data_IF_911999074878
#
_entry.id   IF_911999074878
#
_cell.length_a   1.000
_cell.length_b   1.000
_cell.length_c   1.000
_cell.angle_alpha   90.00
_cell.angle_beta   90.00
_cell.angle_gamma   90.00
#
_symmetry.space_group_name_H-M   'P 1'
#
loop_
_entity.id
_entity.type
_entity.pdbx_description
1 polymer ?
#
# COMPACT_ATOMS: atom_id res chain seq x y z
N UNK A 1 10.50 -16.46 -27.00
CA UNK A 1 9.23 -16.49 -26.84
C UNK A 1 9.02 -15.01 -25.59
N UNK A 2 8.88 -13.47 -26.19
CA UNK A 2 9.69 -12.34 -25.33
C UNK A 2 8.38 -12.72 -23.76
N UNK A 3 8.45 -12.19 -22.43
CA UNK A 3 7.72 -12.46 -22.14
C UNK A 3 7.74 -10.83 -20.93
N UNK A 4 8.58 -10.09 -21.46
CA UNK A 4 9.14 -8.95 -21.02
C UNK A 4 8.63 -8.01 -21.86
N UNK A 5 8.16 -7.00 -21.15
CA UNK A 5 7.94 -5.28 -21.45
C UNK A 5 9.08 -4.56 -21.38
N UNK A 6 10.22 -4.05 -22.05
CA UNK A 6 11.75 -3.66 -21.58
C UNK A 6 11.61 -2.28 -22.39
N UNK A 7 12.62 -1.62 -21.58
CA UNK A 7 13.34 -0.10 -21.80
C UNK A 7 14.53 -0.12 -21.47
N UNK A 8 15.07 0.72 -21.95
CA UNK A 8 16.42 1.28 -21.39
C UNK A 8 16.37 2.94 -21.17
N UNK A 9 16.92 2.86 -19.92
CA UNK A 9 17.21 4.37 -19.08
C UNK A 9 18.32 4.75 -18.96
N UNK A 10 18.52 6.33 -19.33
CA UNK A 10 19.89 6.95 -19.83
C UNK A 10 19.92 6.88 -18.35
N UNK A 11 19.64 6.57 -17.16
CA UNK A 11 19.72 6.61 -15.66
C UNK A 11 20.54 5.83 -15.02
N UNK A 12 21.29 6.13 -13.91
CA UNK A 12 21.88 5.09 -12.22
C UNK A 12 20.28 4.13 -12.26
N UNK A 13 20.44 2.81 -12.03
CA UNK A 13 19.26 2.36 -11.16
C UNK A 13 19.05 2.87 -10.16
N UNK A 14 20.01 3.15 -9.36
CA UNK A 14 19.44 4.05 -7.68
C UNK A 14 18.33 5.07 -8.42
N UNK A 15 18.49 5.66 -9.40
CA UNK A 15 17.75 6.93 -9.72
C UNK A 15 16.24 6.48 -10.84
N UNK A 16 16.23 5.44 -11.56
CA UNK A 16 15.76 4.64 -11.72
C UNK A 16 14.27 4.14 -11.11
N UNK A 17 14.46 3.19 -10.12
CA UNK A 17 14.15 3.06 -9.07
C UNK A 17 12.59 3.84 -8.81
N UNK A 18 12.69 4.59 -8.01
CA UNK A 18 12.06 5.75 -7.69
C UNK A 18 11.37 6.39 -8.86
N UNK A 19 11.76 6.91 -10.22
CA UNK A 19 11.03 7.00 -11.04
C UNK A 19 10.08 6.01 -11.76
N UNK A 20 10.45 4.64 -11.70
CA UNK A 20 9.62 3.75 -12.40
C UNK A 20 8.35 3.71 -11.20
N UNK A 21 8.70 3.87 -10.13
CA UNK A 21 7.69 3.69 -8.94
C UNK A 21 6.31 4.68 -9.03
N UNK A 22 7.00 5.90 -9.34
CA UNK A 22 6.13 6.79 -9.31
C UNK A 22 5.71 6.50 -10.38
N UNK A 23 5.86 6.67 -12.00
CA UNK A 23 5.49 6.25 -12.92
C UNK A 23 4.51 5.59 -12.67
N UNK A 24 4.57 4.39 -12.20
CA UNK A 24 3.77 3.00 -12.48
C UNK A 24 2.52 3.33 -11.13
N UNK A 25 2.91 4.19 -10.10
CA UNK A 25 1.62 4.76 -8.92
C UNK A 25 0.61 5.97 -9.71
N UNK A 26 1.45 6.86 -10.56
CA UNK A 26 0.71 7.42 -11.59
C UNK A 26 -0.55 7.16 -12.20
N UNK A 27 -0.29 5.60 -12.62
CA UNK A 27 -1.24 4.99 -13.54
C UNK A 27 -1.60 4.37 -12.71
N UNK A 28 -2.27 4.30 -11.72
CA UNK A 28 -3.09 3.24 -10.52
C UNK A 28 -2.16 1.78 -10.38
N UNK A 29 -0.93 1.80 -10.33
CA UNK A 29 -0.31 0.56 -10.12
C UNK A 29 0.79 0.82 -8.73
N UNK A 30 0.40 0.24 -7.49
CA UNK A 30 0.78 0.35 -6.50
C UNK A 30 2.09 -0.29 -6.13
N UNK A 31 3.46 -0.14 -5.45
CA UNK A 31 4.48 -1.12 -5.32
C UNK A 31 3.65 -1.52 -4.07
N UNK A 32 3.93 -3.22 -4.08
CA UNK A 32 3.33 -4.27 -3.00
C UNK A 32 4.57 -4.63 -2.03
N UNK A 33 5.66 -4.72 -3.22
CA UNK A 33 7.02 -5.54 -2.47
C UNK A 33 8.14 -5.33 -3.28
N UNK A 34 9.11 -4.72 -2.94
CA UNK A 34 10.92 -4.41 -3.33
C UNK A 34 11.98 -5.36 -2.65
N UNK A 35 12.43 -6.15 -3.74
CA UNK A 35 13.57 -6.84 -3.29
C UNK A 35 14.75 -6.76 -4.16
N UNK A 36 15.43 -6.79 -3.18
CA UNK A 36 16.94 -5.82 -3.51
C UNK A 36 18.04 -7.13 -3.67
N UNK A 37 18.06 -7.66 -5.22
CA UNK A 37 18.54 -8.91 -5.60
C UNK A 37 20.10 -9.26 -5.08
N UNK A 38 20.87 -7.76 -5.46
CA UNK A 38 22.10 -7.31 -5.06
C UNK A 38 22.10 -7.78 -3.92
N UNK A 39 21.70 -7.19 -3.14
CA UNK A 39 21.80 -6.96 -0.93
C UNK A 39 21.08 -8.42 -0.51
N UNK A 40 20.53 -8.98 -1.28
CA UNK A 40 20.28 -10.35 -0.86
C UNK A 40 21.32 -11.76 -1.23
N UNK A 41 21.76 -11.96 -2.43
CA UNK A 41 22.95 -12.22 -2.84
C UNK A 41 24.62 -12.19 -2.12
N UNK A 42 24.36 -11.03 -2.52
CA UNK A 42 25.75 -10.71 -0.78
C UNK A 42 25.42 -10.67 0.20
N UNK A 43 24.89 -11.23 0.50
CA UNK A 43 24.48 -11.13 2.19
C UNK A 43 24.22 -12.87 2.46
N UNK A 44 23.47 -13.62 1.80
CA UNK A 44 23.77 -15.09 1.50
C UNK A 44 24.75 -16.07 0.68
N UNK A 45 25.03 -15.59 -0.19
CA UNK A 45 25.76 -15.85 -0.73
C UNK A 45 27.40 -15.77 -1.03
N UNK A 46 27.83 -14.31 -0.71
CA UNK A 46 28.92 -13.23 -0.86
C UNK A 46 29.20 -12.88 -2.08
N UNK A 47 28.31 -12.86 -2.62
CA UNK A 47 28.47 -12.50 -4.32
C UNK A 47 28.27 -11.13 -4.30
N UNK A 48 28.76 -10.43 -5.04
CA UNK A 48 28.59 -9.13 -5.74
C UNK A 48 28.19 -9.12 -7.29
N UNK A 49 26.84 -8.44 -7.13
CA UNK A 49 26.23 -8.59 -8.67
C UNK A 49 26.29 -7.00 -8.77
N UNK A 50 25.58 -6.83 -10.15
CA UNK A 50 25.03 -5.63 -10.68
C UNK A 50 24.21 -4.86 -9.98
N UNK A 51 24.01 -4.22 -9.52
CA UNK A 51 22.41 -3.57 -9.31
C UNK A 51 21.46 -4.22 -9.73
N UNK A 52 20.00 -4.64 -8.70
CA UNK A 52 19.00 -5.06 -9.84
C UNK A 52 18.09 -4.88 -8.66
N UNK A 53 16.55 -4.21 -8.93
CA UNK A 53 15.89 -4.68 -7.77
C UNK A 53 14.58 -5.48 -8.40
N UNK A 54 13.60 -6.20 -7.97
CA UNK A 54 12.37 -6.63 -8.56
C UNK A 54 11.62 -5.51 -7.45
N UNK A 55 10.43 -4.98 -8.32
CA UNK A 55 9.55 -4.51 -7.56
C UNK A 55 8.36 -5.33 -8.17
N UNK A 56 7.17 -5.54 -7.06
CA UNK A 56 5.85 -6.49 -6.92
C UNK A 56 4.77 -5.39 -7.46
N UNK A 57 4.43 -4.62 -8.57
CA UNK A 57 3.50 -3.89 -8.87
C UNK A 57 2.31 -4.63 -9.00
N UNK A 58 0.81 -3.61 -8.76
CA UNK A 58 -0.08 -4.26 -8.21
C UNK A 58 -0.94 -3.28 -8.82
N UNK A 59 -2.16 -3.49 -9.59
CA UNK A 59 -3.80 -2.86 -9.40
C UNK A 59 -4.65 -3.33 -8.92
N UNK A 60 -4.97 -2.82 -7.87
CA UNK A 60 -6.64 -3.73 -7.22
C UNK A 60 -7.76 -4.28 -7.66
N UNK A 61 -8.03 -2.98 -8.37
CA UNK A 61 -9.11 -3.84 -9.47
C UNK A 61 -9.10 -5.32 -10.74
N UNK A 62 -7.45 -5.02 -11.29
CA UNK A 62 -7.24 -6.05 -12.00
C UNK A 62 -7.64 -7.08 -11.00
N UNK A 63 -6.19 -7.08 -10.44
CA UNK A 63 -6.24 -8.22 -9.57
C UNK A 63 -7.68 -8.99 -8.78
N UNK A 64 -8.30 -8.00 -8.26
CA UNK A 64 -9.51 -8.63 -7.37
C UNK A 64 -10.39 -9.24 -8.78
N UNK A 65 -10.48 -8.80 -10.30
CA UNK A 65 -11.40 -9.21 -11.11
C UNK A 65 -10.42 -10.87 -11.79
N UNK A 66 -9.15 -10.68 -11.63
CA UNK A 66 -8.39 -11.61 -11.89
C UNK A 66 -8.65 -13.32 -10.87
N UNK A 67 -8.86 -12.71 -9.30
CA UNK A 67 -8.67 -13.59 -8.59
C UNK A 67 -10.08 -14.32 -8.44
N UNK A 68 -11.23 -13.16 -8.91
CA UNK A 68 -12.41 -13.84 -8.56
C UNK A 68 -13.07 -14.64 -9.85
N UNK A 69 -12.33 -14.61 -10.81
CA UNK A 69 -12.03 -15.85 -12.33
C UNK A 69 -11.19 -17.15 -12.03
N UNK A 70 -10.29 -17.17 -11.20
CA UNK A 70 -9.23 -17.83 -11.07
C UNK A 70 -8.37 -17.45 -9.94
N UNK A 71 -9.01 -17.90 -8.80
CA UNK A 71 -8.14 -17.59 -6.83
C UNK A 71 -6.82 -18.31 -7.03
N UNK A 72 -6.47 -19.23 -8.27
CA UNK A 72 -4.95 -19.87 -8.33
C UNK A 72 -3.94 -18.66 -9.11
N UNK A 73 -4.55 -17.94 -9.56
CA UNK A 73 -3.77 -16.56 -10.28
C UNK A 73 -3.13 -15.93 -9.17
N UNK A 74 -3.30 -15.85 -8.15
CA UNK A 74 -2.59 -15.30 -6.58
C UNK A 74 -1.26 -16.02 -6.68
N UNK A 75 -0.89 -17.10 -7.58
CA UNK A 75 0.77 -17.52 -7.61
C UNK A 75 1.39 -16.42 -8.71
N UNK A 76 0.79 -15.89 -9.46
CA UNK A 76 1.27 -15.09 -10.41
C UNK A 76 1.28 -13.91 -10.24
N UNK A 77 0.22 -13.37 -9.48
CA UNK A 77 0.69 -11.43 -8.46
C UNK A 77 1.56 -11.54 -7.47
N UNK A 78 2.15 -10.46 -7.50
CA UNK A 78 2.44 -9.48 -8.14
C UNK A 78 2.80 -8.90 -9.70
N UNK A 79 2.04 -8.34 -10.19
CA UNK A 79 3.06 -8.10 -11.64
C UNK A 79 4.57 -7.68 -11.66
N UNK A 80 5.58 -8.51 -11.73
CA UNK A 80 6.29 -8.07 -11.48
C UNK A 80 7.39 -7.17 -12.54
N UNK A 81 8.08 -6.25 -12.10
CA UNK A 81 8.55 -5.01 -12.50
C UNK A 81 10.86 -4.92 -12.24
N UNK A 82 11.01 -5.70 -13.09
CA UNK A 82 12.39 -5.48 -13.03
C UNK A 82 12.97 -4.43 -13.64
N UNK A 83 14.56 -4.00 -12.20
CA UNK A 83 15.03 -2.81 -12.78
C UNK A 83 16.79 -3.01 -12.62
N UNK A 84 16.94 -2.70 -13.14
CA UNK A 84 18.30 -3.21 -13.18
C UNK A 84 19.99 -3.05 -14.19
N UNK A 85 20.99 -2.80 -13.75
CA UNK A 85 22.07 -2.52 -14.59
C UNK A 85 22.45 -3.12 -15.56
N UNK A 86 22.73 -2.35 -16.69
CA UNK A 86 23.46 -3.48 -18.06
C UNK A 86 23.97 -2.27 -18.85
N UNK A 87 25.51 -2.66 -19.31
CA UNK A 87 25.90 -1.91 -19.97
C UNK A 87 26.29 -0.60 -19.82
N UNK A 88 26.19 -0.34 -18.39
CA UNK A 88 26.28 1.18 -18.09
C UNK A 88 24.70 1.77 -17.60
N UNK A 89 23.84 1.70 -18.72
CA UNK A 89 23.14 2.01 -18.67
C UNK A 89 21.65 1.04 -17.41
N UNK A 90 20.24 1.53 -17.30
CA UNK A 90 19.17 0.85 -16.56
C UNK A 90 18.41 0.06 -17.72
N UNK A 91 18.20 -1.62 -17.48
CA UNK A 91 16.94 -1.91 -18.13
C UNK A 91 16.01 -1.86 -17.09
N UNK A 92 14.60 -1.55 -17.49
CA UNK A 92 13.43 -1.52 -16.33
C UNK A 92 12.51 -2.54 -17.46
N UNK A 93 12.31 -3.91 -16.92
CA UNK A 93 11.47 -4.74 -17.32
C UNK A 93 10.15 -5.28 -16.78
N UNK A 94 8.99 -5.18 -17.52
CA UNK A 94 7.98 -5.77 -16.75
C UNK A 94 7.29 -6.88 -17.40
N UNK A 95 6.83 -7.40 -16.41
CA UNK A 95 6.52 -8.74 -16.95
C UNK A 95 4.78 -8.27 -17.87
N UNK A 96 4.73 -9.11 -19.21
CA UNK A 96 3.17 -8.96 -19.86
C UNK A 96 2.03 -10.01 -19.52
N UNK A 97 1.44 -8.96 -19.07
CA UNK A 97 -0.31 -9.49 -18.66
C UNK A 97 -0.67 -10.58 -19.20
N UNK A 98 -0.24 -10.75 -21.07
CA UNK A 98 -0.99 -11.74 -21.18
C UNK A 98 -0.10 -12.82 -21.39
N UNK A 99 1.09 -12.77 -20.88
CA UNK A 99 1.62 -14.13 -20.47
C UNK A 99 1.20 -14.55 -19.63
N UNK A 100 1.29 -14.29 -18.35
CA UNK A 100 1.04 -14.24 -17.11
C UNK A 100 -0.78 -15.36 -16.95
N UNK A 101 -1.57 -15.02 -17.58
CA UNK A 101 -2.89 -15.12 -18.19
C UNK A 101 -2.72 -16.52 -18.78
N UNK A 102 -2.00 -16.83 -20.05
CA UNK A 102 -1.80 -17.82 -20.40
C UNK A 102 -1.38 -19.35 -19.77
N UNK A 103 -0.54 -18.87 -18.20
CA UNK A 103 -0.32 -19.76 -17.90
C UNK A 103 -1.43 -20.72 -17.55
N UNK A 104 -2.74 -20.29 -16.81
CA UNK A 104 -3.83 -21.27 -15.79
C UNK A 104 -4.63 -21.36 -16.72
N UNK A 105 -3.97 -21.07 -18.04
CA UNK A 105 -5.31 -21.49 -19.59
C UNK A 105 -6.47 -20.86 -19.37
N UNK A 106 -7.14 -20.03 -18.59
CA UNK A 106 -8.64 -20.06 -18.17
C UNK A 106 -8.77 -18.40 -19.39
N UNK A 107 -10.02 -18.87 -20.31
CA UNK A 107 -10.41 -18.07 -21.31
C UNK A 107 -10.96 -16.41 -20.78
N UNK A 108 -11.69 -16.58 -19.80
CA UNK A 108 -12.11 -15.67 -18.25
C UNK A 108 -11.08 -14.96 -17.95
N UNK A 109 -9.61 -14.75 -18.00
CA UNK A 109 -8.92 -13.90 -17.81
C UNK A 109 -8.28 -13.24 -18.81
N UNK A 110 -8.58 -13.63 -19.91
CA UNK A 110 -8.25 -12.69 -21.43
C UNK A 110 -8.01 -11.68 -21.17
N UNK A 111 -9.77 -11.24 -21.30
CA UNK A 111 -10.10 -9.91 -20.75
C UNK A 111 -9.51 -9.21 -19.93
N UNK A 112 -9.12 -9.53 -18.84
CA UNK A 112 -8.28 -8.77 -17.60
C UNK A 112 -6.77 -8.49 -17.92
N UNK A 113 -6.44 -9.35 -18.31
CA UNK A 113 -5.24 -9.41 -19.04
C UNK A 113 -4.95 -8.44 -20.11
N UNK A 114 -5.80 -8.19 -21.00
CA UNK A 114 -6.07 -7.37 -22.73
C UNK A 114 -5.76 -5.93 -21.99
N UNK A 115 -7.12 -5.38 -21.15
CA UNK A 115 -7.31 -4.33 -20.29
C UNK A 115 -5.92 -3.75 -19.54
N UNK A 116 -5.46 -4.75 -18.70
CA UNK A 116 -4.16 -4.28 -17.81
C UNK A 116 -3.18 -4.09 -18.51
N UNK A 117 -3.09 -4.74 -19.93
CA UNK A 117 -1.68 -4.58 -20.47
C UNK A 117 -2.24 -2.90 -21.68
N UNK A 118 -3.56 -2.87 -21.77
CA UNK A 118 -4.01 -1.69 -22.67
C UNK A 118 -3.98 -0.67 -21.64
N UNK A 119 -3.75 -0.65 -20.28
CA UNK A 119 -4.13 0.44 -19.15
C UNK A 119 -3.22 1.48 -19.90
N UNK A 120 -3.66 2.62 -19.49
CA UNK A 120 -2.37 3.77 -19.23
C UNK A 120 -1.20 3.57 -18.16
N UNK A 121 -1.46 2.84 -17.22
CA UNK A 121 -0.06 2.34 -16.43
C UNK A 121 0.32 1.02 -16.37
N UNK A 122 -0.35 0.22 -17.99
CA UNK A 122 -0.47 -1.09 -17.92
C UNK A 122 1.45 -1.32 -18.41
N UNK A 123 1.98 -2.73 -17.48
CA UNK A 123 3.22 -3.18 -18.13
C UNK A 123 3.64 -3.23 -19.62
N UNK A 124 2.20 -3.06 -20.17
CA UNK A 124 2.16 -3.34 -21.44
C UNK A 124 2.07 -1.83 -22.44
N UNK A 125 2.32 -1.10 -21.88
CA UNK A 125 2.58 0.53 -22.15
C UNK A 125 3.67 0.90 -21.34
N UNK A 126 4.87 0.09 -20.98
CA UNK A 126 5.91 0.73 -20.47
C UNK A 126 6.77 2.19 -20.65
N UNK A 127 6.64 2.23 -22.03
CA UNK A 127 7.20 2.92 -22.62
C UNK A 127 6.81 4.33 -21.98
N UNK A 128 5.53 4.31 -22.46
CA UNK A 128 4.41 5.77 -21.98
C UNK A 128 4.56 5.98 -20.42
N UNK A 129 4.31 4.45 -19.75
CA UNK A 129 4.23 4.99 -18.37
C UNK A 129 5.68 6.15 -17.88
N UNK A 130 6.89 5.77 -18.25
CA UNK A 130 8.18 5.83 -18.03
C UNK A 130 8.03 7.54 -18.90
N UNK A 131 7.34 7.74 -20.14
CA UNK A 131 7.66 9.19 -20.43
C UNK A 131 6.18 9.90 -19.72
N UNK A 132 5.23 9.82 -19.25
CA UNK A 132 4.79 10.11 -18.35
C UNK A 132 4.98 10.76 -17.10
N UNK A 133 5.21 9.78 -16.53
CA UNK A 133 6.18 10.10 -15.19
C UNK A 133 7.27 10.99 -15.18
N UNK A 134 8.26 11.42 -16.01
CA UNK A 134 9.37 12.38 -16.10
C UNK A 134 8.34 13.42 -16.81
N UNK A 135 7.36 13.43 -17.12
CA UNK A 135 6.96 14.71 -17.88
C UNK A 135 6.11 15.27 -16.61
N UNK A 136 5.77 14.55 -15.55
CA UNK A 136 5.40 14.79 -14.22
C UNK A 136 6.16 15.69 -13.42
N UNK A 137 7.64 15.64 -14.12
CA UNK A 137 7.98 16.58 -12.91
C UNK A 137 8.36 18.09 -13.50
N UNK A 138 7.07 18.47 -14.26
CA UNK A 138 5.96 19.86 -13.92
C UNK A 138 5.29 19.82 -12.71
N UNK A 139 5.45 20.58 -11.65
CA UNK A 139 5.10 20.43 -10.62
C UNK A 139 3.22 20.20 -10.43
N UNK A 140 3.36 18.90 -10.48
CA UNK A 140 1.98 18.40 -10.29
C UNK A 140 1.54 18.36 -8.52
N UNK A 141 0.77 19.17 -8.32
CA UNK A 141 -0.16 19.39 -7.45
C UNK A 141 0.03 18.46 -6.39
N UNK A 142 0.55 18.38 -5.45
CA UNK A 142 1.02 18.10 -3.69
C UNK A 142 -1.00 17.87 -3.45
N UNK A 143 -1.52 16.58 -3.63
CA UNK A 143 -3.09 16.36 -3.15
C UNK A 143 -2.97 16.09 -1.95
N UNK A 144 -3.32 17.59 -1.26
CA UNK A 144 -3.66 17.36 0.47
C UNK A 144 -4.24 16.61 0.74
N UNK A 145 -4.00 15.53 1.64
CA UNK A 145 -4.14 14.31 2.03
C UNK A 145 -5.33 15.27 3.00
N UNK A 146 -6.55 14.52 3.00
CA UNK A 146 -7.90 14.88 3.32
C UNK A 146 -7.67 15.42 4.86
N UNK A 147 -8.03 16.08 6.16
CA UNK A 147 -7.77 16.71 6.76
C UNK A 147 -7.95 15.70 8.30
N UNK A 148 -8.85 14.84 8.14
CA UNK A 148 -8.68 13.71 9.02
C UNK A 148 -7.91 12.97 8.78
N UNK A 149 -7.25 12.34 7.49
CA UNK A 149 -5.81 11.30 7.50
C UNK A 149 -4.85 12.17 8.06
N UNK A 150 -4.85 13.65 7.68
CA UNK A 150 -3.73 14.40 8.53
C UNK A 150 -3.58 14.71 9.99
N UNK A 151 -4.94 14.67 10.52
CA UNK A 151 -5.19 14.50 11.84
C UNK A 151 -4.67 13.64 12.71
N UNK A 152 -5.28 11.99 11.89
CA UNK A 152 -4.46 10.89 12.24
C UNK A 152 -3.18 10.31 12.56
N UNK A 153 -2.65 11.02 11.62
CA UNK A 153 -0.91 11.08 11.27
C UNK A 153 -0.82 11.82 12.75
N UNK A 154 -1.11 13.11 12.39
CA UNK A 154 -0.43 13.75 13.64
C UNK A 154 -0.79 13.58 15.02
N UNK A 155 -1.62 12.71 15.39
CA UNK A 155 -2.02 12.02 16.62
C UNK A 155 -1.63 10.83 16.88
N UNK A 156 -0.83 10.33 15.57
CA UNK A 156 -0.09 8.88 15.64
C UNK A 156 -1.06 7.66 16.08
N UNK A 157 -2.41 7.93 15.73
CA UNK A 157 -3.75 7.02 15.26
C UNK A 157 -2.95 6.04 14.01
N UNK A 158 -3.81 4.65 14.07
CA UNK A 158 -3.28 3.59 12.87
C UNK A 158 -4.97 4.38 11.98
N UNK A 159 -4.44 4.06 10.88
CA UNK A 159 -5.53 4.69 9.86
C UNK A 159 -6.56 3.89 9.39
N UNK A 160 -6.08 2.32 10.09
CA UNK A 160 -7.14 1.34 9.81
C UNK A 160 -8.28 1.74 10.52
N UNK A 161 -8.59 2.72 11.80
CA UNK A 161 -9.49 2.59 12.51
C UNK A 161 -10.33 4.36 12.37
N UNK A 162 -9.90 4.90 11.50
CA UNK A 162 -10.77 6.49 11.09
C UNK A 162 -11.48 6.35 9.87
N UNK A 163 -12.60 6.89 9.96
CA UNK A 163 -13.82 6.89 9.39
C UNK A 163 -14.59 8.60 9.16
N UNK A 164 -14.35 9.12 8.13
CA UNK A 164 -14.70 10.29 7.66
C UNK A 164 -16.14 10.73 8.65
N UNK A 165 -16.04 11.91 9.39
CA UNK A 165 -17.00 12.82 10.40
C UNK A 165 -17.73 13.11 9.17
N UNK A 166 -19.19 12.29 9.12
CA UNK A 166 -20.53 12.57 8.44
C UNK A 166 -20.95 11.07 7.71
N UNK A 167 -20.44 10.24 7.37
CA UNK A 167 -20.83 9.34 7.06
C UNK A 167 -21.66 8.49 7.95
N UNK A 168 -23.13 8.78 7.56
CA UNK A 168 -24.39 8.83 8.48
C UNK A 168 -24.33 6.87 8.62
N UNK A 169 -25.04 6.75 9.86
CA UNK A 169 -25.08 5.90 10.08
C UNK A 169 -25.67 5.65 11.71
N UNK A 170 -27.23 5.90 11.73
CA UNK A 170 -27.93 6.11 12.66
C UNK A 170 -27.26 6.04 14.16
N UNK A 171 -27.77 6.84 15.68
CA UNK A 171 -27.61 7.26 16.74
C UNK A 171 -28.83 6.23 17.23
N UNK A 172 -28.61 6.49 19.04
CA UNK A 172 -29.67 7.49 19.34
C UNK A 172 -29.04 7.48 20.51
N UNK A 173 -29.06 8.79 20.27
CA UNK A 173 -30.16 9.80 21.78
C UNK A 173 -29.83 9.13 23.20
N UNK A 174 -29.58 9.84 24.07
CA UNK A 174 -29.97 10.50 25.01
C UNK A 174 -28.68 12.06 25.46
N UNK A 175 -28.58 13.15 26.28
CA UNK A 175 -29.64 13.90 26.89
C UNK A 175 -28.91 15.28 26.77
N UNK A 176 -29.91 16.30 26.44
CA UNK A 176 -29.31 17.70 25.87
C UNK A 176 -29.20 18.46 27.29
N UNK A 177 -28.75 19.84 26.33
CA UNK A 177 -27.49 20.65 27.40
C UNK A 177 -28.32 21.81 28.45
N UNK A 178 -27.41 22.40 29.28
CA UNK A 178 -27.83 23.66 29.56
C UNK A 178 -28.03 23.87 31.20
N UNK A 179 -26.92 24.74 31.43
CA UNK A 179 -26.63 25.57 33.20
C UNK A 179 -25.74 26.51 32.51
N UNK A 180 -26.41 27.81 33.08
CA UNK A 180 -25.75 28.85 32.83
C UNK A 180 -25.41 29.06 34.37
N UNK A 181 -24.38 30.77 35.10
CA UNK A 181 -24.16 30.95 36.10
C UNK A 181 -23.76 30.61 37.58
N UNK A 182 -22.22 30.65 37.45
CA UNK A 182 -21.40 31.77 38.35
C UNK A 182 -22.31 32.13 40.19
N UNK A 183 -22.17 31.47 41.16
CA UNK A 183 -21.89 33.15 41.91
C UNK A 183 -20.82 32.19 43.51
N UNK A 184 -19.59 32.80 43.69
CA UNK A 184 -19.05 33.34 45.04
C UNK A 184 -19.51 32.28 45.96
N UNK A 185 -18.75 31.79 47.22
CA UNK A 185 -17.50 32.43 47.91
C UNK A 185 -17.35 31.39 49.13
N UNK A 186 -15.89 31.20 49.43
CA UNK A 186 -15.25 30.83 50.86
C UNK A 186 -14.60 29.61 50.57
N UNK A 187 -12.99 30.33 51.31
CA UNK A 187 -11.96 29.64 51.38
C UNK A 187 -11.99 28.49 52.65
N UNK A 188 -10.71 27.52 52.48
CA UNK A 188 -10.42 26.54 52.90
C UNK A 188 -10.51 25.79 54.29
N UNK A 189 -10.06 24.65 54.72
CA UNK A 189 -8.78 23.29 54.58
C UNK A 189 -9.11 21.98 54.27
N UNK A 190 -7.66 21.80 54.15
CA UNK A 190 -6.67 20.33 54.24
C UNK A 190 -7.15 18.96 54.01
N UNK A 191 -6.58 18.08 52.49
CA UNK A 191 -6.40 16.86 53.01
C UNK A 191 -5.94 16.60 51.54
N UNK A 192 -4.51 15.72 51.93
CA UNK A 192 -4.10 15.35 50.56
C UNK A 192 -4.35 13.81 50.09
N UNK A 193 -4.32 13.93 48.47
CA UNK A 193 -4.36 12.72 47.59
C UNK A 193 -3.77 13.21 46.24
N UNK A 194 -2.76 11.82 45.76
CA UNK A 194 -1.58 12.06 44.51
C UNK A 194 -2.67 11.82 43.42
N UNK A 195 -2.86 11.63 42.23
CA UNK A 195 -3.25 11.17 40.41
C UNK A 195 -3.26 9.83 40.81
N UNK A 196 -4.19 9.34 40.04
CA UNK A 196 -4.33 7.76 40.17
C UNK A 196 -4.27 7.64 38.17
N UNK A 197 -3.20 6.40 38.07
CA UNK A 197 -3.17 6.59 36.74
C UNK A 197 -4.40 5.57 36.24
N UNK A 198 -4.92 5.68 35.08
CA UNK A 198 -5.53 4.59 34.49
C UNK A 198 -5.12 3.63 33.34
N UNK A 199 -4.45 2.41 34.31
CA UNK A 199 -4.03 1.41 33.85
C UNK A 199 -4.06 0.24 34.39
N UNK A 200 -5.35 -0.81 33.99
CA UNK A 200 -5.29 -2.13 34.00
C UNK A 200 -6.50 -2.89 33.71
N UNK A 201 -6.70 -3.55 32.76
CA UNK A 201 -7.16 -4.74 32.94
C UNK A 201 -7.22 -5.40 31.12
N UNK A 202 -5.83 -6.29 32.04
CA UNK A 202 -5.27 -7.82 31.03
C UNK A 202 -6.50 -8.80 31.57
N UNK A 203 -7.05 -9.62 30.25
CA UNK A 203 -8.08 -10.47 30.48
C UNK A 203 -7.70 -12.10 31.24
N UNK A 204 -7.98 -12.82 32.07
CA UNK A 204 -7.98 -14.01 32.39
C UNK A 204 -8.28 -15.05 31.70
N UNK A 205 -8.07 -15.80 31.62
CA UNK A 205 -8.86 -17.45 30.56
C UNK A 205 -9.78 -17.66 31.86
N UNK A 206 -10.99 -18.85 31.51
CA UNK A 206 -11.79 -19.36 32.12
C UNK A 206 -11.24 -20.75 32.78
N UNK A 207 -11.44 -21.26 34.01
CA UNK A 207 -11.14 -23.13 34.80
C UNK A 207 -12.65 -23.27 35.04
N UNK A 208 -13.15 -24.59 34.70
CA UNK A 208 -13.83 -25.52 34.84
C UNK A 208 -14.68 -25.53 36.19
N UNK A 209 -15.98 -25.79 35.73
CA UNK A 209 -16.91 -26.05 37.00
C UNK A 209 -17.15 -27.50 37.42
N UNK A 210 -17.64 -27.70 38.45
CA UNK A 210 -17.32 -29.28 39.09
C UNK A 210 -18.54 -30.25 39.06
N UNK A 211 -18.34 -31.01 39.14
CA UNK A 211 -19.26 -32.40 40.05
C UNK A 211 -20.38 -33.33 39.38
N UNK A 212 -20.04 -34.85 39.00
CA UNK A 212 -21.00 -35.86 39.40
C UNK A 212 -22.46 -35.86 39.90
N UNK A 213 -22.27 -36.77 38.64
CA UNK A 213 -23.29 -38.39 38.95
C UNK A 213 -23.35 -38.69 37.80
#
# INVERSE_FOLDING_TARGET
>A
MDYARTITLDVPCDQAVPEVKEAFAAQGFGTLTEIDVRATLRRKLGLETQPSIILGTCNPEFARRALETEPEIGLLLPCNVVVRTHGGRTLVQAMDPQVMVSVPERDGLRPVAEEAGRSPGGPGRLNRVLAEGRNADAPAGHVPLPGWIRRCIRHRFPVSGCREPGSGADLPVTARPGARRIHRSGRPPSGSRRPRSCCSAAPRRPSASPSTA
#
